data_IF_880524665892
#
_entry.id   IF_880524665892
#
_cell.length_a   1.000
_cell.length_b   1.000
_cell.length_c   1.000
_cell.angle_alpha   90.00
_cell.angle_beta   90.00
_cell.angle_gamma   90.00
#
_symmetry.space_group_name_H-M   'P 1'
#
loop_
_entity.id
_entity.type
_entity.pdbx_description
1 polymer ?
#
# COMPACT_ATOMS: atom_id res chain seq x y z
N UNK A 1 9.30 37.42 12.13
CA UNK A 1 9.45 36.04 11.34
C UNK A 1 10.42 35.09 11.56
N UNK A 2 9.24 33.98 11.60
CA UNK A 2 10.15 32.51 12.22
C UNK A 2 8.75 31.61 12.62
N UNK A 3 7.98 31.44 11.27
CA UNK A 3 6.91 30.89 11.79
C UNK A 3 7.42 28.95 11.81
N UNK A 4 6.88 28.61 12.96
CA UNK A 4 6.99 27.16 13.20
C UNK A 4 6.40 26.45 11.84
N UNK A 5 6.97 25.43 12.12
CA UNK A 5 6.37 23.96 11.46
C UNK A 5 6.23 23.50 12.35
N UNK A 6 4.49 22.93 11.98
CA UNK A 6 3.94 22.28 13.13
C UNK A 6 4.18 21.13 12.61
N UNK A 7 5.37 20.25 13.36
CA UNK A 7 5.32 18.42 12.76
C UNK A 7 3.94 17.80 13.69
N UNK A 8 3.06 17.53 12.19
CA UNK A 8 1.98 16.42 12.52
C UNK A 8 2.34 15.13 12.69
N UNK A 9 1.78 14.20 13.50
CA UNK A 9 1.38 12.77 13.63
C UNK A 9 2.88 11.62 13.29
N UNK A 10 3.37 11.51 14.25
CA UNK A 10 4.90 10.02 13.62
C UNK A 10 4.05 8.98 14.35
N UNK A 11 3.83 8.12 12.87
CA UNK A 11 3.49 6.76 13.20
C UNK A 11 4.69 6.30 14.21
N UNK A 12 4.64 5.21 14.97
CA UNK A 12 5.38 4.97 16.15
C UNK A 12 6.83 4.38 15.22
N UNK A 13 8.22 4.72 15.62
CA UNK A 13 9.51 4.40 14.94
C UNK A 13 9.34 2.93 14.44
N UNK A 14 9.84 2.87 12.78
CA UNK A 14 10.19 1.48 12.44
C UNK A 14 11.15 1.17 13.02
N UNK A 15 11.48 -0.02 13.81
CA UNK A 15 12.77 -0.66 15.01
C UNK A 15 13.46 -1.05 13.54
N UNK A 16 12.92 -1.92 12.51
CA UNK A 16 14.35 -2.39 11.70
C UNK A 16 14.63 -1.10 10.42
N UNK A 17 15.76 -1.08 10.31
CA UNK A 17 16.47 -0.14 9.63
C UNK A 17 16.34 -0.45 8.36
N UNK A 18 16.36 -1.35 8.08
CA UNK A 18 16.29 -1.48 7.05
C UNK A 18 14.96 -1.35 5.93
N UNK A 19 13.67 -1.55 7.02
CA UNK A 19 12.34 -1.26 7.00
C UNK A 19 12.19 0.42 7.32
N UNK A 20 13.20 1.04 7.51
CA UNK A 20 12.62 2.30 7.85
C UNK A 20 13.55 2.96 6.60
N UNK A 21 14.74 2.53 5.93
CA UNK A 21 15.23 2.83 4.71
C UNK A 21 14.06 2.54 4.02
N UNK A 22 14.07 1.72 3.43
CA UNK A 22 12.76 1.31 2.51
C UNK A 22 11.49 2.21 2.79
N UNK A 23 10.79 2.52 3.85
CA UNK A 23 10.02 3.32 4.31
C UNK A 23 10.30 4.66 3.59
N UNK A 24 11.25 5.09 4.06
CA UNK A 24 12.40 6.35 3.39
C UNK A 24 11.92 6.39 2.00
N UNK A 25 12.82 5.60 1.44
CA UNK A 25 12.41 5.65 -0.11
C UNK A 25 10.95 5.55 -1.17
N UNK A 26 10.08 4.50 -0.14
CA UNK A 26 8.63 4.74 -1.16
C UNK A 26 8.22 6.16 -0.24
N UNK A 27 8.15 6.55 0.35
CA UNK A 27 7.63 7.83 0.52
C UNK A 27 7.98 9.15 -0.40
N UNK A 28 9.62 9.06 -0.49
CA UNK A 28 10.07 10.05 -1.58
C UNK A 28 9.89 9.68 -2.43
N UNK A 29 9.61 8.09 -2.85
CA UNK A 29 9.27 8.73 -4.44
C UNK A 29 8.18 7.54 -4.89
N UNK A 30 7.22 7.28 -4.03
CA UNK A 30 6.12 6.78 -4.39
C UNK A 30 5.82 5.41 -4.89
N UNK A 31 6.45 5.10 -5.94
CA UNK A 31 6.86 3.49 -6.78
C UNK A 31 8.51 2.98 -6.44
N UNK A 32 8.67 2.11 -5.80
CA UNK A 32 9.52 1.26 -5.31
C UNK A 32 9.79 -0.33 -5.89
N UNK A 33 10.94 -0.73 -6.30
CA UNK A 33 11.02 -2.02 -6.91
C UNK A 33 12.05 -2.51 -5.74
N UNK A 34 11.54 -2.95 -5.13
CA UNK A 34 12.67 -4.13 -4.23
C UNK A 34 13.26 -5.65 -5.05
N UNK A 35 14.27 -5.69 -5.48
CA UNK A 35 15.36 -6.71 -6.35
C UNK A 35 16.15 -7.49 -5.64
N UNK A 36 16.50 -8.64 -6.00
CA UNK A 36 17.35 -9.46 -5.48
C UNK A 36 17.29 -10.88 -5.87
N UNK A 37 18.19 -11.19 -5.35
CA UNK A 37 18.16 -13.08 -5.36
C UNK A 37 16.89 -13.83 -4.82
N UNK A 38 16.69 -14.97 -5.23
CA UNK A 38 15.60 -15.64 -4.74
C UNK A 38 15.56 -15.94 -3.01
N UNK A 39 14.65 -15.70 -2.48
CA UNK A 39 14.37 -16.05 -0.89
C UNK A 39 15.31 -15.29 -0.37
N UNK A 40 15.00 -14.09 -0.78
CA UNK A 40 15.64 -12.79 0.69
C UNK A 40 14.33 -11.92 1.01
N UNK A 41 12.89 -12.25 0.70
CA UNK A 41 11.73 -11.81 1.92
C UNK A 41 11.67 -11.10 1.24
N UNK A 42 11.41 -10.36 -0.30
CA UNK A 42 11.24 -9.11 -0.61
C UNK A 42 9.07 -8.72 -0.53
N UNK A 43 8.92 -9.91 -0.62
CA UNK A 43 7.26 -9.90 -0.87
C UNK A 43 6.87 -9.85 0.61
N UNK A 44 7.53 -10.32 1.96
CA UNK A 44 7.59 -9.97 3.05
C UNK A 44 7.83 -8.64 3.78
N UNK A 45 8.93 -8.43 2.95
CA UNK A 45 9.39 -6.59 3.64
C UNK A 45 8.46 -5.83 3.06
N UNK A 46 7.77 -6.03 1.80
CA UNK A 46 6.45 -4.99 1.20
C UNK A 46 5.53 -5.30 1.97
N UNK A 47 4.99 -6.50 2.51
CA UNK A 47 3.71 -6.80 3.53
C UNK A 47 3.91 -6.11 4.87
N UNK A 48 5.22 -6.15 5.82
CA UNK A 48 5.54 -5.74 6.95
C UNK A 48 5.77 -4.10 6.53
N UNK A 49 6.36 -3.69 5.80
CA UNK A 49 6.43 -2.01 5.28
C UNK A 49 4.63 -1.51 5.22
N UNK A 50 4.13 -1.92 5.14
CA UNK A 50 2.53 -1.38 4.17
C UNK A 50 1.78 -1.49 6.27
N UNK A 51 1.93 -2.75 6.78
CA UNK A 51 1.48 -3.64 7.92
C UNK A 51 1.97 -2.32 8.92
N UNK A 52 3.67 -1.51 9.03
CA UNK A 52 4.44 -0.76 9.56
C UNK A 52 3.73 0.89 9.86
N UNK A 53 2.92 0.30 8.83
CA UNK A 53 2.52 1.97 8.17
C UNK A 53 0.70 2.21 8.21
N UNK A 54 0.15 1.31 9.06
CA UNK A 54 -1.10 0.76 9.02
C UNK A 54 -1.79 1.61 7.86
N UNK A 55 -1.21 1.03 6.60
CA UNK A 55 -2.04 0.66 5.22
C UNK A 55 -2.50 -0.07 4.91
N UNK A 56 -3.92 0.14 4.18
CA UNK A 56 -4.31 -0.42 3.33
C UNK A 56 -3.89 -1.14 2.68
N UNK A 57 -3.48 -2.01 1.56
CA UNK A 57 -2.77 -2.75 1.01
C UNK A 57 -3.21 -3.95 0.29
N UNK A 58 -3.05 -4.01 -1.43
CA UNK A 58 -3.37 -5.87 -1.73
C UNK A 58 -2.20 -5.88 -2.62
N UNK A 59 -1.84 -7.07 -2.89
CA UNK A 59 -0.73 -7.87 -3.44
C UNK A 59 -1.60 -8.69 -4.59
N UNK A 60 -0.64 -8.29 -5.60
CA UNK A 60 -1.36 -8.86 -7.01
C UNK A 60 -0.07 -9.36 -7.51
N UNK A 61 -0.31 -10.66 -7.86
CA UNK A 61 1.13 -11.21 -8.31
C UNK A 61 0.75 -11.29 -9.72
N UNK A 62 1.53 -10.79 -11.05
CA UNK A 62 1.58 -10.75 -12.24
C UNK A 62 2.21 -11.99 -12.44
N UNK A 63 1.40 -12.63 -13.69
CA UNK A 63 1.82 -13.73 -14.91
C UNK A 63 1.71 -13.31 -16.17
N UNK A 64 2.23 -13.96 -17.15
CA UNK A 64 2.63 -13.66 -18.17
C UNK A 64 1.12 -13.36 -19.37
N UNK A 65 0.45 -13.74 -18.74
CA UNK A 65 -1.04 -13.62 -19.72
C UNK A 65 -1.91 -12.14 -18.72
N UNK A 66 -1.01 -11.58 -17.89
CA UNK A 66 -1.90 -10.55 -17.21
C UNK A 66 -1.96 -9.27 -18.18
N UNK A 67 -3.22 -8.85 -18.10
CA UNK A 67 -2.91 -7.26 -19.37
C UNK A 67 -4.05 -5.99 -18.56
N UNK A 68 -4.27 -5.03 -20.06
CA UNK A 68 -4.59 -3.98 -18.87
C UNK A 68 -6.36 -4.28 -18.34
N UNK A 69 -7.09 -5.55 -19.17
CA UNK A 69 -8.47 -5.61 -18.70
C UNK A 69 -8.29 -6.08 -17.19
N UNK A 70 -6.97 -7.01 -16.66
CA UNK A 70 -7.34 -7.19 -15.79
C UNK A 70 -6.87 -6.60 -14.96
N UNK A 71 -6.03 -5.38 -14.62
CA UNK A 71 -5.50 -4.29 -14.51
C UNK A 71 -6.72 -2.97 -14.45
N UNK A 72 -6.54 -2.53 -14.78
CA UNK A 72 -7.72 -1.18 -15.53
C UNK A 72 -9.09 -1.31 -15.19
N UNK A 73 -9.35 -1.61 -16.75
CA UNK A 73 -10.22 -1.98 -16.76
C UNK A 73 -11.18 -2.45 -17.99
N UNK A 74 -12.09 -3.53 -18.61
CA UNK A 74 -12.10 -4.17 -19.29
C UNK A 74 -13.60 -4.66 -19.58
N UNK A 75 -13.78 -4.68 -20.87
CA UNK A 75 -15.54 -5.65 -21.25
C UNK A 75 -15.70 -7.16 -20.41
N UNK A 76 -16.16 -7.40 -19.71
CA UNK A 76 -16.25 -9.04 -19.10
C UNK A 76 -17.93 -9.55 -19.90
N UNK A 77 -18.14 -10.94 -20.73
CA UNK A 77 -19.38 -11.52 -20.62
C UNK A 77 -20.05 -11.32 -19.79
N UNK A 78 -21.49 -11.23 -19.41
CA UNK A 78 -22.13 -11.53 -18.72
C UNK A 78 -23.84 -12.08 -19.39
N UNK A 79 -24.39 -12.84 -18.80
CA UNK A 79 -25.22 -13.43 -19.05
C UNK A 79 -26.85 -13.19 -18.44
N UNK A 80 -27.80 -12.90 -18.92
CA UNK A 80 -29.07 -13.00 -18.40
C UNK A 80 -29.17 -14.16 -18.16
N UNK A 81 -30.79 -13.72 -17.47
CA UNK A 81 -31.54 -15.02 -17.02
C UNK A 81 -32.17 -15.65 -18.17
N UNK A 82 -32.19 -15.46 -19.19
CA UNK A 82 -32.78 -15.53 -20.88
C UNK A 82 -31.91 -16.32 -21.43
N UNK A 83 -30.46 -16.25 -20.94
CA UNK A 83 -29.18 -16.70 -21.67
C UNK A 83 -28.63 -16.14 -22.39
N UNK A 84 -28.70 -14.53 -23.27
CA UNK A 84 -28.51 -13.82 -24.05
C UNK A 84 -27.07 -13.39 -23.29
N UNK A 85 -25.95 -13.26 -23.94
CA UNK A 85 -24.51 -12.98 -23.62
C UNK A 85 -24.70 -11.11 -23.77
N UNK A 86 -24.61 -10.53 -22.67
CA UNK A 86 -23.80 -9.10 -22.85
C UNK A 86 -22.51 -8.94 -22.59
N UNK A 87 -22.48 -7.80 -22.75
CA UNK A 87 -20.96 -7.01 -22.11
C UNK A 87 -20.90 -6.14 -21.41
N UNK A 88 -20.59 -6.01 -19.73
CA UNK A 88 -19.86 -5.41 -19.06
C UNK A 88 -19.00 -4.45 -19.18
N UNK A 89 -18.52 -3.07 -18.61
CA UNK A 89 -17.44 -2.90 -18.25
C UNK A 89 -17.21 -3.51 -16.76
N UNK A 90 -15.66 -3.99 -16.61
CA UNK A 90 -15.47 -4.20 -15.04
C UNK A 90 -14.24 -3.50 -15.23
N UNK A 91 -14.30 -2.88 -13.67
CA UNK A 91 -13.06 -2.69 -12.99
C UNK A 91 -12.03 -3.74 -13.26
N UNK A 92 -10.88 -3.16 -13.22
CA UNK A 92 -9.67 -3.83 -12.81
C UNK A 92 -8.88 -3.73 -11.52
N UNK A 93 -7.74 -4.74 -11.35
CA UNK A 93 -7.51 -4.64 -9.64
C UNK A 93 -7.06 -3.32 -9.37
N UNK A 94 -6.29 -2.92 -10.07
CA UNK A 94 -5.83 -1.29 -9.88
C UNK A 94 -6.80 -0.12 -9.60
N UNK A 95 -7.72 -0.18 -10.83
CA UNK A 95 -8.75 0.76 -10.78
C UNK A 95 -9.51 0.88 -9.52
N UNK A 96 -10.37 -0.33 -9.47
CA UNK A 96 -10.64 -0.97 -7.81
C UNK A 96 -9.77 -0.13 -6.66
N UNK A 97 -8.75 -0.71 -6.69
CA UNK A 97 -8.08 0.07 -5.78
C UNK A 97 -7.87 1.58 -5.67
N UNK A 98 -7.73 2.43 -6.34
CA UNK A 98 -7.88 3.96 -6.65
C UNK A 98 -8.50 4.49 -6.12
N UNK A 99 -9.89 3.55 -6.74
CA UNK A 99 -11.13 4.39 -6.05
C UNK A 99 -11.55 3.93 -4.60
N UNK A 100 -11.24 2.75 -3.99
CA UNK A 100 -10.69 3.02 -2.37
C UNK A 100 -10.25 3.82 -1.81
N UNK A 101 -8.78 4.60 -2.58
CA UNK A 101 -8.18 4.87 -2.08
C UNK A 101 -8.29 6.65 -1.98
N UNK A 102 -8.70 7.01 -3.34
CA UNK A 102 -10.06 8.25 -3.44
C UNK A 102 -10.93 8.52 -2.12
N UNK A 103 -11.55 7.38 -1.53
CA UNK A 103 -12.75 8.08 -0.57
C UNK A 103 -11.64 8.66 0.58
N UNK A 104 -10.63 7.98 0.69
CA UNK A 104 -9.87 8.81 1.83
C UNK A 104 -8.70 9.51 1.32
N UNK A 105 -8.78 10.24 0.36
CA UNK A 105 -8.02 11.73 -0.05
C UNK A 105 -9.06 12.86 -0.49
N UNK A 106 -10.26 12.84 -0.21
CA UNK A 106 -11.37 13.73 -0.58
C UNK A 106 -12.40 13.53 0.56
N UNK A 107 -12.49 13.23 1.17
CA UNK A 107 -13.63 13.29 2.28
C UNK A 107 -14.83 13.28 2.24
N UNK A 108 -15.27 12.96 1.00
CA UNK A 108 -17.50 13.11 0.37
C UNK A 108 -17.33 12.14 0.78
N UNK A 109 -16.92 10.76 0.57
CA UNK A 109 -17.35 9.49 0.98
C UNK A 109 -17.33 8.92 2.28
N UNK A 110 -16.33 9.20 3.07
CA UNK A 110 -16.59 9.09 4.68
C UNK A 110 -17.72 9.70 5.03
N UNK A 111 -17.95 11.13 4.88
CA UNK A 111 -19.17 11.76 5.12
C UNK A 111 -19.99 11.89 4.81
N UNK A 112 -21.25 11.56 5.72
CA UNK A 112 -22.46 11.68 5.07
C UNK A 112 -22.90 13.23 5.42
N UNK A 113 -22.56 14.44 5.89
CA UNK A 113 -22.77 15.60 6.31
C UNK A 113 -23.24 16.37 5.21
N UNK A 114 -22.96 15.80 3.94
CA UNK A 114 -23.61 16.85 3.14
C UNK A 114 -25.22 16.20 3.02
N UNK A 115 -25.56 15.07 3.02
CA UNK A 115 -26.81 14.41 3.06
C UNK A 115 -27.47 14.84 4.18
N UNK A 116 -27.24 14.41 4.96
CA UNK A 116 -27.71 14.92 6.70
C UNK A 116 -27.86 16.64 6.40
N UNK A 117 -27.12 17.62 6.25
CA UNK A 117 -27.46 18.84 6.41
C UNK A 117 -28.54 19.03 5.70
N UNK A 118 -28.56 18.85 4.03
CA UNK A 118 -29.68 18.91 3.79
C UNK A 118 -31.18 18.11 4.24
N UNK A 119 -30.94 17.06 4.78
CA UNK A 119 -32.18 16.71 5.42
C UNK A 119 -32.89 17.79 6.76
N UNK A 120 -31.51 18.00 7.54
CA UNK A 120 -31.74 19.34 8.64
C UNK A 120 -32.24 20.40 7.74
N UNK A 121 -31.61 21.08 6.59
CA UNK A 121 -32.58 22.08 6.24
C UNK A 121 -33.63 22.15 6.01
N UNK A 122 -34.34 20.69 5.25
CA UNK A 122 -35.31 20.70 4.40
C UNK A 122 -36.28 20.44 6.01
N UNK A 123 -36.18 19.96 6.78
CA UNK A 123 -37.16 19.99 8.38
C UNK A 123 -37.25 21.22 9.03
N UNK A 124 -36.01 22.31 9.06
CA UNK A 124 -36.41 23.13 9.25
C UNK A 124 -36.85 24.65 8.57
N UNK A 125 -36.96 24.43 7.21
CA UNK A 125 -37.68 24.76 6.72
C UNK A 125 -39.12 24.86 6.33
N UNK A 126 -39.47 23.73 7.07
CA UNK A 126 -41.05 23.62 7.45
C UNK A 126 -41.52 23.51 9.00
N UNK A 127 -40.63 23.58 9.28
CA UNK A 127 -41.15 23.29 11.25
C UNK A 127 -39.98 24.43 11.92
N UNK A 128 -40.28 25.54 12.90
CA UNK A 128 -39.32 26.36 13.84
C UNK A 128 -38.92 25.43 14.72
N UNK A 129 -37.52 25.26 14.66
CA UNK A 129 -36.79 24.55 16.18
C UNK A 129 -36.63 25.86 16.74
N UNK A 130 -36.52 25.53 18.46
CA UNK A 130 -36.62 25.93 19.24
C UNK A 130 -35.43 25.65 20.07
N UNK A 131 -34.08 25.85 20.54
CA UNK A 131 -33.38 26.05 21.06
C UNK A 131 -32.74 26.76 22.14
N UNK A 132 -31.82 25.72 23.42
CA UNK A 132 -31.58 26.63 23.99
C UNK A 132 -30.14 26.42 24.61
N UNK A 133 -29.26 27.98 24.87
CA UNK A 133 -27.86 28.29 24.78
C UNK A 133 -27.52 27.45 26.62
N UNK A 134 -26.00 26.39 26.28
CA UNK A 134 -26.32 25.90 27.34
C UNK A 134 -25.67 25.99 28.76
N UNK A 135 -25.36 27.23 28.60
CA UNK A 135 -24.69 27.88 29.95
C UNK A 135 -25.67 29.19 30.65
N UNK A 136 -26.88 29.53 30.33
CA UNK A 136 -27.97 30.25 30.55
C UNK A 136 -29.49 30.00 30.22
N UNK A 137 -29.96 28.67 29.18
CA UNK A 137 -30.75 28.28 29.75
C UNK A 137 -31.78 29.47 28.25
N UNK A 138 -30.71 30.36 27.39
CA UNK A 138 -31.75 31.44 27.03
C UNK A 138 -32.21 30.65 25.55
N UNK A 139 -33.54 31.00 25.25
CA UNK A 139 -33.87 30.49 24.09
C UNK A 139 -33.91 31.01 22.87
N UNK A 140 -33.79 30.48 21.81
CA UNK A 140 -33.37 31.19 20.72
C UNK A 140 -34.39 30.09 19.36
N UNK A 141 -34.41 30.66 18.41
CA UNK A 141 -35.17 30.29 17.27
C UNK A 141 -33.84 29.88 16.32
N UNK A 142 -34.30 28.24 15.52
CA UNK A 142 -33.17 27.95 14.35
C UNK A 142 -34.05 28.31 13.20
N UNK A 143 -33.63 29.32 12.09
CA UNK A 143 -34.40 28.99 10.95
C UNK A 143 -33.30 29.27 9.60
N UNK A 144 -33.53 28.56 8.74
CA UNK A 144 -33.11 28.52 7.14
C UNK A 144 -33.21 30.13 6.89
N UNK A 145 -32.03 30.54 5.98
CA UNK A 145 -32.25 31.98 5.30
C UNK A 145 -32.19 31.09 3.54
N UNK A 146 -31.86 32.78 2.74
CA UNK A 146 -32.04 32.48 1.13
C UNK A 146 -30.60 31.81 0.56
N UNK A 147 -29.94 31.03 1.86
CA UNK A 147 -28.43 30.95 1.08
C UNK A 147 -28.22 29.52 2.23
N UNK A 148 -29.54 28.50 2.45
CA UNK A 148 -29.18 27.34 2.84
C UNK A 148 -28.38 27.37 4.11
N UNK A 149 -28.30 27.96 4.90
CA UNK A 149 -27.18 28.51 5.85
C UNK A 149 -28.39 28.93 6.88
N UNK A 150 -27.75 27.93 8.34
CA UNK A 150 -28.76 28.65 9.68
C UNK A 150 -28.59 29.49 10.59
N UNK A 151 -29.42 30.39 10.83
CA UNK A 151 -29.66 31.66 11.35
C UNK A 151 -30.40 31.43 12.81
N UNK A 152 -29.77 31.74 13.98
CA UNK A 152 -30.15 31.62 14.98
C UNK A 152 -30.71 32.91 15.26
N UNK A 153 -31.82 33.24 16.20
CA UNK A 153 -33.08 34.39 16.32
C UNK A 153 -32.96 34.61 17.75
N UNK A 154 -32.59 35.63 18.53
CA UNK A 154 -32.88 35.80 19.96
C UNK A 154 -34.07 36.19 20.00
N UNK A 155 -34.55 35.26 20.95
CA UNK A 155 -35.68 35.64 21.86
C UNK A 155 -35.95 37.64 22.22
N UNK A 156 -34.73 37.73 22.99
CA UNK A 156 -34.67 39.73 23.17
C UNK A 156 -35.62 40.75 22.03
N UNK A 157 -35.85 41.77 22.60
CA UNK A 157 -36.52 42.67 22.54
C UNK A 157 -35.65 43.53 21.02
N UNK A 158 -34.37 43.41 20.77
CA UNK A 158 -33.83 43.42 19.33
C UNK A 158 -33.90 42.60 18.73
N UNK A 159 -34.31 41.20 18.87
CA UNK A 159 -34.12 40.18 17.98
C UNK A 159 -33.29 39.94 16.52
N UNK A 160 -31.43 40.00 17.75
CA UNK A 160 -30.39 39.86 17.27
C UNK A 160 -30.71 38.45 16.53
N UNK A 161 -29.94 38.47 15.21
CA UNK A 161 -29.88 36.94 14.02
C UNK A 161 -28.37 36.75 14.30
N UNK A 162 -27.90 35.57 13.97
CA UNK A 162 -26.46 35.11 14.26
C UNK A 162 -26.33 33.69 12.86
N UNK A 163 -25.62 34.28 11.87
CA UNK A 163 -25.47 33.23 10.67
C UNK A 163 -24.25 32.09 11.01
N UNK A 164 -25.25 31.14 11.27
CA UNK A 164 -24.39 29.77 11.30
C UNK A 164 -23.63 28.92 9.81
N UNK A 165 -22.83 29.22 9.20
CA UNK A 165 -22.58 29.26 8.07
C UNK A 165 -22.52 27.30 8.04
N UNK A 166 -23.10 26.67 7.21
CA UNK A 166 -22.56 24.86 6.45
C UNK A 166 -21.13 25.18 7.01
N UNK A 167 -20.32 25.58 6.41
CA UNK A 167 -18.76 25.47 6.29
C UNK A 167 -18.48 25.29 8.38
N UNK A 168 -19.09 26.12 8.83
CA UNK A 168 -18.87 26.77 10.43
C UNK A 168 -19.48 25.24 11.12
N UNK A 169 -20.68 24.73 10.51
CA UNK A 169 -21.01 23.50 11.78
C UNK A 169 -20.14 22.42 11.13
N UNK A 170 -19.71 22.21 9.35
CA UNK A 170 -18.80 21.28 9.10
C UNK A 170 -17.29 21.32 10.08
N UNK A 171 -17.07 22.53 10.00
CA UNK A 171 -15.69 22.26 10.46
C UNK A 171 -15.98 22.03 11.91
N UNK A 172 -16.58 22.33 12.61
CA UNK A 172 -16.88 22.30 13.90
C UNK A 172 -17.29 20.70 14.22
N UNK A 173 -17.57 20.02 13.56
CA UNK A 173 -17.51 18.50 13.36
C UNK A 173 -16.30 17.86 13.29
N UNK A 174 -15.88 18.33 12.21
CA UNK A 174 -14.56 17.66 11.70
C UNK A 174 -13.26 17.68 12.47
N UNK A 175 -13.77 18.90 13.55
CA UNK A 175 -12.11 19.60 14.48
C UNK A 175 -12.79 19.81 16.01
N UNK A 176 -14.13 19.73 16.20
CA UNK A 176 -14.49 20.14 17.47
C UNK A 176 -14.14 21.31 17.73
N UNK A 177 -13.48 22.12 17.22
CA UNK A 177 -13.19 23.40 17.66
C UNK A 177 -14.22 24.98 16.94
N UNK A 178 -14.32 25.99 17.42
CA UNK A 178 -15.44 26.72 16.75
C UNK A 178 -14.72 28.44 17.31
N UNK A 179 -14.35 29.51 16.23
CA UNK A 179 -13.87 30.38 16.68
C UNK A 179 -15.01 31.28 17.14
N UNK A 180 -15.95 31.28 16.37
CA UNK A 180 -17.19 32.31 17.50
C UNK A 180 -18.80 31.60 16.96
N UNK A 181 -19.47 32.12 18.19
CA UNK A 181 -21.10 31.90 18.20
C UNK A 181 -21.02 30.51 19.08
N UNK A 182 -20.28 29.53 19.40
CA UNK A 182 -20.60 28.50 20.82
C UNK A 182 -21.39 28.29 20.87
N UNK A 183 -21.85 29.22 21.93
CA UNK A 183 -23.44 29.41 22.48
C UNK A 183 -24.63 28.55 21.84
N UNK A 184 -24.41 29.18 20.28
CA UNK A 184 -25.83 28.74 19.47
C UNK A 184 -25.14 27.71 18.62
N UNK A 185 -23.76 27.59 18.04
CA UNK A 185 -23.76 26.69 17.33
C UNK A 185 -23.71 25.02 17.81
N UNK A 186 -23.23 25.45 19.12
CA UNK A 186 -23.31 24.00 19.92
C UNK A 186 -24.27 23.30 20.17
N UNK A 187 -25.35 23.81 20.47
CA UNK A 187 -27.26 23.21 20.36
C UNK A 187 -27.53 22.71 19.25
N UNK A 188 -27.14 23.60 18.13
CA UNK A 188 -27.21 22.99 16.72
C UNK A 188 -26.89 22.00 16.33
N UNK A 189 -25.65 21.65 16.49
CA UNK A 189 -24.39 20.73 15.97
C UNK A 189 -25.14 19.17 17.21
N UNK A 190 -25.75 19.78 18.79
CA UNK A 190 -26.09 18.48 19.64
C UNK A 190 -27.40 17.80 18.85
N UNK A 191 -28.28 19.18 18.68
CA UNK A 191 -29.42 18.01 17.76
C UNK A 191 -29.35 17.72 16.34
N UNK A 192 -28.39 18.01 15.56
CA UNK A 192 -27.92 17.43 14.69
C UNK A 192 -27.49 15.83 14.89
N UNK A 193 -26.24 15.72 15.75
CA UNK A 193 -25.82 14.25 16.15
C UNK A 193 -27.12 13.42 16.97
N UNK A 194 -28.23 13.98 17.69
CA UNK A 194 -29.41 13.46 18.31
C UNK A 194 -29.91 12.55 17.28
N UNK A 195 -30.44 13.59 16.69
CA UNK A 195 -31.93 13.50 15.80
C UNK A 195 -31.24 12.62 14.27
N UNK A 196 -29.95 12.92 13.51
CA UNK A 196 -29.69 12.37 12.59
C UNK A 196 -28.33 11.31 12.63
N UNK A 197 -28.39 10.20 11.41
CA UNK A 197 -27.09 9.28 11.50
C UNK A 197 -26.06 9.81 11.46
N UNK A 198 -25.57 10.96 11.53
CA UNK A 198 -24.31 11.30 11.15
C UNK A 198 -23.04 10.47 11.39
N UNK A 199 -22.30 10.41 10.44
CA UNK A 199 -21.34 10.25 9.78
C UNK A 199 -20.12 10.82 9.19
N UNK A 200 -18.87 11.26 10.49
CA UNK A 200 -17.53 12.10 10.22
C UNK A 200 -16.50 11.68 9.47
N UNK A 201 -16.46 12.07 8.89
CA UNK A 201 -14.91 11.49 8.30
C UNK A 201 -14.08 11.82 9.44
N UNK A 202 -13.32 10.43 9.77
CA UNK A 202 -12.55 10.28 11.21
C UNK A 202 -11.22 11.29 10.28
N UNK A 203 -10.70 12.25 11.59
CA UNK A 203 -9.37 12.79 11.17
C UNK A 203 -8.06 12.01 10.35
N UNK A 204 -7.89 10.96 11.70
CA UNK A 204 -6.84 10.00 11.39
C UNK A 204 -7.19 9.38 9.91
N UNK A 205 -8.59 9.13 8.92
CA UNK A 205 -8.60 8.95 7.97
C UNK A 205 -7.76 9.34 6.89
N UNK A 206 -7.91 10.83 7.35
CA UNK A 206 -7.86 11.76 5.93
C UNK A 206 -5.95 11.42 5.05
N UNK A 207 -5.51 10.55 5.99
CA UNK A 207 -3.78 10.51 5.43
C UNK A 207 -3.54 9.13 5.03
N UNK A 208 -4.47 7.90 5.54
CA UNK A 208 -4.47 6.79 4.92
C UNK A 208 -3.90 6.63 3.94
N UNK A 209 -2.79 5.42 3.91
CA UNK A 209 -1.98 5.11 3.27
C UNK A 209 -2.45 3.69 2.26
N UNK A 210 -1.98 4.01 1.02
CA UNK A 210 -2.63 2.50 0.46
C UNK A 210 -1.21 2.06 0.16
N UNK A 211 -1.28 0.82 0.09
CA UNK A 211 0.45 0.33 -0.65
C UNK A 211 -0.30 -0.72 -1.50
N UNK A 212 0.13 -0.79 -3.36
CA UNK A 212 -0.22 -1.55 -4.49
C UNK A 212 1.38 -2.57 -4.05
N UNK A 213 1.09 -3.75 -3.78
CA UNK A 213 2.46 -4.65 -3.74
C UNK A 213 2.26 -5.30 -5.21
N UNK A 214 3.22 -5.26 -6.06
CA UNK A 214 3.08 -6.16 -7.17
C UNK A 214 3.95 -7.20 -7.38
N UNK A 215 4.21 -8.26 -7.23
CA UNK A 215 4.53 -9.61 -7.26
C UNK A 215 5.29 -10.32 -8.47
N UNK A 216 6.19 -9.97 -8.13
CA UNK A 216 7.10 -10.47 -9.42
C UNK A 216 6.71 -9.85 -10.79
N UNK A 217 6.85 -8.38 -10.26
CA UNK A 217 6.72 -7.77 -11.35
C UNK A 217 7.14 -7.63 -12.80
N UNK A 218 8.19 -8.48 -12.82
CA UNK A 218 8.93 -8.40 -14.24
C UNK A 218 7.96 -10.00 -14.90
N UNK A 219 7.10 -10.47 -15.00
CA UNK A 219 6.42 -11.67 -15.18
C UNK A 219 5.29 -11.04 -16.02
N UNK A 220 4.89 -9.99 -16.34
CA UNK A 220 4.31 -9.25 -17.38
C UNK A 220 4.70 -8.17 -17.82
N UNK A 221 4.39 -7.30 -18.81
CA UNK A 221 4.63 -6.12 -19.79
C UNK A 221 4.02 -5.44 -19.38
N UNK A 222 4.44 -4.29 -18.63
CA UNK A 222 3.78 -3.22 -17.37
C UNK A 222 3.63 -1.97 -18.12
N UNK A 223 4.32 -1.83 -19.27
CA UNK A 223 3.92 -0.55 -19.91
C UNK A 223 2.65 -0.70 -20.91
N UNK A 224 2.26 -2.09 -21.10
CA UNK A 224 1.03 -2.36 -21.60
C UNK A 224 -0.17 -2.99 -20.66
N UNK A 225 0.23 -3.51 -19.33
CA UNK A 225 -0.74 -3.55 -18.16
C UNK A 225 -0.99 -2.52 -17.94
N UNK A 226 -0.49 -1.26 -17.41
CA UNK A 226 -0.56 0.37 -17.33
C UNK A 226 -1.84 1.26 -18.53
N UNK A 227 -0.90 0.43 -19.76
CA UNK A 227 -1.47 1.48 -20.64
C UNK A 227 -1.29 2.97 -20.64
N UNK A 228 -2.70 3.85 -20.50
CA UNK A 228 -2.06 5.21 -20.48
C UNK A 228 -2.24 5.65 -19.29
N UNK A 229 -2.17 4.57 -18.24
CA UNK A 229 -1.56 4.90 -16.88
C UNK A 229 -0.02 5.16 -16.57
N UNK A 230 0.49 4.68 -17.45
CA UNK A 230 1.64 4.87 -17.36
C UNK A 230 2.72 6.25 -17.35
N UNK A 231 1.35 7.18 -17.62
CA UNK A 231 1.78 8.69 -17.75
C UNK A 231 1.37 8.87 -15.91
N UNK A 232 0.89 9.03 -15.74
CA UNK A 232 -0.13 9.39 -13.89
C UNK A 232 1.12 7.71 -13.22
N UNK A 233 1.70 7.31 -13.52
CA UNK A 233 2.48 6.64 -12.41
C UNK A 233 3.65 6.88 -12.11
N UNK A 234 4.10 8.22 -12.69
CA UNK A 234 5.16 9.26 -12.50
C UNK A 234 4.93 9.57 -11.14
N UNK A 235 5.61 10.09 -10.09
CA UNK A 235 5.05 10.76 -9.25
C UNK A 235 4.71 12.48 -9.78
N UNK A 236 5.41 12.73 -10.01
CA UNK A 236 5.19 14.21 -10.51
C UNK A 236 3.97 14.33 -11.28
N UNK A 237 3.29 13.37 -11.55
CA UNK A 237 1.83 13.49 -12.24
C UNK A 237 0.91 12.67 -11.26
N UNK A 238 1.21 12.44 -10.46
CA UNK A 238 0.18 12.04 -9.52
C UNK A 238 -1.37 12.67 -9.17
N UNK A 239 -2.16 12.58 -8.75
CA UNK A 239 -3.39 13.53 -8.18
C UNK A 239 -4.18 13.75 -9.94
N UNK A 240 -4.92 14.67 -9.95
CA UNK A 240 -5.98 15.44 -11.14
C UNK A 240 -4.62 15.82 -12.04
N UNK A 241 -3.69 16.70 -11.81
CA UNK A 241 -2.89 16.99 -12.93
C UNK A 241 -2.09 15.99 -13.84
N UNK A 242 -2.37 14.64 -13.60
CA UNK A 242 -1.98 13.52 -14.34
C UNK A 242 -2.89 13.00 -14.86
N UNK A 243 -3.99 13.45 -14.64
CA UNK A 243 -5.55 12.58 -15.89
C UNK A 243 -5.54 12.42 -17.01
N UNK A 244 -5.60 10.97 -17.10
CA UNK A 244 -5.64 10.30 -18.54
C UNK A 244 -6.75 10.25 -18.87
N UNK A 245 -7.41 9.69 -20.16
CA UNK A 245 -8.66 8.93 -20.62
C UNK A 245 -8.20 7.62 -20.86
N UNK A 246 -9.04 6.88 -20.34
CA UNK A 246 -8.82 5.26 -20.60
C UNK A 246 -9.10 4.75 -21.60
N UNK A 247 -9.02 3.70 -22.20
CA UNK A 247 -9.69 2.87 -23.07
C UNK A 247 -10.82 3.05 -23.63
N UNK A 248 -11.56 2.79 -22.26
CA UNK A 248 -13.16 2.59 -22.24
C UNK A 248 -13.99 3.48 -21.59
N UNK A 249 -13.22 5.20 -21.53
CA UNK A 249 -13.70 6.30 -20.53
C UNK A 249 -15.37 6.77 -20.99
N UNK A 250 -16.01 6.19 -22.61
CA UNK A 250 -16.57 6.37 -23.16
C UNK A 250 -17.90 5.52 -22.80
N UNK A 251 -17.41 3.86 -22.12
CA UNK A 251 -18.30 3.11 -21.51
C UNK A 251 -18.64 3.57 -19.94
N UNK A 252 -17.89 4.55 -19.17
CA UNK A 252 -18.59 4.54 -17.86
C UNK A 252 -19.47 5.57 -17.83
N UNK A 253 -20.16 4.97 -16.65
CA UNK A 253 -21.47 5.49 -16.09
C UNK A 253 -21.07 7.18 -15.41
N UNK A 254 -22.23 7.51 -15.35
CA UNK A 254 -21.92 9.23 -15.29
C UNK A 254 -21.78 8.97 -13.56
N UNK A 255 -21.81 7.89 -12.93
CA UNK A 255 -21.37 7.76 -11.23
C UNK A 255 -20.02 7.56 -11.07
N UNK A 256 -19.21 7.14 -12.21
CA UNK A 256 -17.93 6.30 -11.94
C UNK A 256 -16.97 8.00 -11.49
N UNK A 257 -16.39 7.62 -10.23
CA UNK A 257 -16.00 8.72 -10.16
C UNK A 257 -14.20 9.43 -11.07
N UNK A 258 -14.29 8.32 -12.02
CA UNK A 258 -13.52 8.60 -12.89
C UNK A 258 -13.68 9.07 -14.07
N UNK A 259 -15.15 9.35 -14.53
CA UNK A 259 -16.11 9.54 -15.52
C UNK A 259 -15.52 10.51 -16.28
N UNK A 260 -14.43 11.89 -15.55
CA UNK A 260 -14.01 12.73 -16.38
C UNK A 260 -12.52 12.54 -16.69
N UNK A 261 -12.10 11.39 -16.61
CA UNK A 261 -10.63 10.96 -16.68
C UNK A 261 -9.87 10.27 -15.23
N UNK A 262 -9.21 9.27 -15.63
CA UNK A 262 -8.47 8.73 -14.47
C UNK A 262 -7.17 8.99 -13.96
N UNK A 263 -6.83 9.20 -12.87
CA UNK A 263 -5.20 9.60 -12.13
C UNK A 263 -5.30 8.80 -10.92
N UNK A 264 -4.33 8.94 -10.75
CA UNK A 264 -3.66 7.67 -9.96
C UNK A 264 -3.66 8.32 -8.13
N UNK A 265 -4.41 8.32 -7.23
CA UNK A 265 -4.13 9.65 -5.87
C UNK A 265 -2.79 9.46 -5.72
N UNK A 266 -2.67 10.41 -4.42
CA UNK A 266 -0.98 10.25 -4.08
C UNK A 266 -1.15 9.75 -2.62
N UNK A 267 -1.80 9.41 -2.21
CA UNK A 267 -1.78 8.20 -1.02
C UNK A 267 -1.80 7.19 -1.53
N UNK A 268 -1.61 6.68 -2.68
CA UNK A 268 -1.21 5.17 -3.48
C UNK A 268 0.32 5.11 -3.72
N UNK A 269 0.90 4.27 -2.97
CA UNK A 269 2.04 4.14 -3.60
C UNK A 269 1.72 2.64 -3.50
N UNK A 270 3.06 2.50 -4.43
CA UNK A 270 3.34 0.76 -5.42
C UNK A 270 4.85 0.24 -4.58
N UNK A 271 4.95 -0.76 -4.54
CA UNK A 271 5.70 -1.44 -4.60
C UNK A 271 6.38 -2.61 -5.07
N UNK A 272 6.83 -2.72 -6.00
CA UNK A 272 7.32 -4.11 -6.87
C UNK A 272 7.90 -4.74 -6.41
N UNK A 273 8.48 -6.33 -6.70
CA UNK A 273 8.87 -7.14 -6.41
C UNK A 273 9.32 -7.98 -7.40
N UNK A 274 10.73 -8.50 -7.20
CA UNK A 274 11.18 -9.14 -8.64
C UNK A 274 12.41 -9.91 -8.28
N UNK A 275 12.66 -10.98 -9.22
CA UNK A 275 14.19 -12.09 -8.79
C UNK A 275 14.94 -11.24 -10.25
N UNK A 276 15.98 -11.34 -10.06
CA UNK A 276 17.45 -10.79 -10.65
C UNK A 276 17.71 -11.52 -12.17
N UNK A 277 17.15 -13.39 -11.73
CA UNK A 277 17.44 -14.37 -12.20
C UNK A 277 16.02 -14.56 -13.35
N UNK A 278 15.13 -14.58 -12.63
CA UNK A 278 13.39 -15.28 -13.54
C UNK A 278 14.27 -14.63 -15.42
N UNK A 279 14.08 -16.32 -15.66
CA UNK A 279 14.60 -16.34 -17.28
C UNK A 279 13.74 -16.00 -18.14
N UNK A 280 12.22 -15.70 -18.06
CA UNK A 280 11.11 -15.53 -18.96
C UNK A 280 10.30 -14.20 -18.12
N UNK A 281 11.39 -12.75 -18.24
CA UNK A 281 10.94 -11.74 -17.33
C UNK A 281 10.69 -10.70 -18.54
N UNK A 282 9.90 -10.28 -18.62
CA UNK A 282 9.41 -8.68 -19.62
C UNK A 282 10.88 -7.51 -19.43
N UNK A 283 11.49 -6.72 -20.14
CA UNK A 283 12.42 -6.01 -20.07
C UNK A 283 11.80 -4.63 -19.39
N UNK A 284 12.46 -3.94 -17.88
CA UNK A 284 11.78 -2.84 -17.91
C UNK A 284 12.66 -2.02 -18.94
N UNK A 285 11.68 -1.35 -19.50
CA UNK A 285 12.21 0.13 -20.53
C UNK A 285 12.79 1.16 -19.77
N UNK A 286 13.47 2.04 -20.26
CA UNK A 286 14.22 2.79 -19.65
C UNK A 286 13.40 3.77 -19.00
N UNK A 287 12.11 4.30 -19.52
CA UNK A 287 10.80 4.98 -19.12
C UNK A 287 10.12 4.58 -18.10
N UNK A 288 10.03 3.40 -17.24
CA UNK A 288 9.76 2.25 -16.66
C UNK A 288 10.76 2.74 -15.57
N UNK A 289 12.12 2.54 -15.62
CA UNK A 289 13.11 2.52 -14.73
C UNK A 289 13.45 3.73 -13.94
N UNK A 290 13.22 5.21 -14.67
CA UNK A 290 13.21 6.57 -14.31
C UNK A 290 12.15 6.69 -12.98
N UNK A 291 10.49 6.23 -13.51
CA UNK A 291 9.59 5.90 -12.37
C UNK A 291 9.13 5.22 -11.08
N UNK A 292 10.20 3.88 -11.02
CA UNK A 292 10.72 3.46 -9.79
C UNK A 292 12.35 3.70 -9.21
N UNK A 293 12.06 3.65 -7.90
CA UNK A 293 13.05 3.67 -7.13
C UNK A 293 13.55 2.29 -6.97
N UNK A 294 14.96 1.94 -7.05
CA UNK A 294 15.51 0.39 -6.85
C UNK A 294 15.57 0.16 -5.63
N UNK A 295 15.69 -0.80 -5.27
CA UNK A 295 16.41 -1.14 -3.81
C UNK A 295 16.80 -2.74 -4.03
N UNK A 296 18.27 -2.90 -4.03
CA UNK A 296 18.83 -4.31 -4.31
C UNK A 296 18.33 -5.06 -2.48
N UNK A 297 17.63 -6.24 -2.39
CA UNK A 297 17.78 -6.61 -0.69
C UNK A 297 18.79 -8.16 -0.85
N UNK A 298 19.89 -7.77 -0.17
CA UNK A 298 20.40 -8.97 -0.34
C UNK A 298 20.85 -10.10 1.12
N UNK A 299 20.94 -11.17 0.68
CA UNK A 299 21.09 -12.12 1.53
C UNK A 299 21.12 -12.05 3.27
N UNK A 300 22.30 -10.74 3.11
CA UNK A 300 22.73 -10.79 4.10
C UNK A 300 21.95 -10.18 5.64
N UNK A 301 21.24 -8.42 4.25
CA UNK A 301 20.32 -7.87 5.15
C UNK A 301 19.16 -8.71 5.60
N UNK A 302 18.91 -9.89 5.72
CA UNK A 302 17.59 -10.62 5.72
C UNK A 302 17.79 -11.66 6.64
N UNK A 303 19.42 -11.87 7.60
CA UNK A 303 19.58 -13.04 8.44
C UNK A 303 18.45 -12.68 9.56
N UNK A 304 18.07 -11.50 10.51
CA UNK A 304 17.07 -11.35 11.31
C UNK A 304 15.49 -12.35 10.83
N UNK A 305 15.32 -12.21 9.66
CA UNK A 305 14.23 -13.39 9.77
C UNK A 305 14.15 -14.86 10.62
N UNK A 306 15.58 -15.01 11.03
CA UNK A 306 15.97 -16.54 11.53
C UNK A 306 15.48 -16.40 12.81
N UNK A 307 15.77 -14.80 13.78
CA UNK A 307 15.29 -14.96 14.71
C UNK A 307 14.17 -15.44 15.31
N UNK A 308 14.21 -16.19 16.11
CA UNK A 308 13.05 -17.06 17.08
C UNK A 308 12.22 -17.97 16.23
N UNK A 309 13.09 -18.84 15.18
CA UNK A 309 12.26 -19.87 13.97
C UNK A 309 13.81 -20.79 14.12
N UNK A 310 14.81 -20.78 14.00
CA UNK A 310 16.18 -20.97 14.02
C UNK A 310 17.37 -21.09 14.82
N UNK A 311 17.08 -20.51 15.75
CA UNK A 311 17.92 -19.65 16.93
C UNK A 311 19.02 -20.78 16.92
N UNK A 312 18.50 -22.00 17.94
CA UNK A 312 19.85 -22.99 17.53
C UNK A 312 20.63 -23.27 16.75
N UNK A 313 20.28 -23.23 15.22
CA UNK A 313 21.24 -23.25 14.14
C UNK A 313 21.36 -22.04 13.40
N UNK A 314 21.78 -21.18 13.90
CA UNK A 314 21.66 -19.85 12.95
C UNK A 314 23.63 -19.15 12.90
N UNK A 315 24.00 -19.77 13.93
CA UNK A 315 25.38 -19.55 13.78
C UNK A 315 25.97 -20.48 12.32
N UNK A 316 26.01 -21.38 12.70
CA UNK A 316 26.11 -22.35 11.58
C UNK A 316 25.33 -22.56 10.24
N UNK A 317 24.17 -22.07 10.08
CA UNK A 317 23.13 -21.55 8.78
C UNK A 317 23.59 -20.17 8.60
N UNK A 318 24.53 -19.51 9.03
CA UNK A 318 25.06 -17.72 8.92
C UNK A 318 26.19 -18.72 8.05
N UNK A 319 26.55 -19.20 8.40
CA UNK A 319 28.52 -19.68 8.01
C UNK A 319 28.15 -20.58 6.46
N UNK A 320 27.13 -21.54 6.63
CA UNK A 320 27.05 -22.04 5.14
C UNK A 320 26.27 -21.34 3.97
N UNK A 321 25.49 -20.45 4.98
CA UNK A 321 25.29 -19.41 3.57
C UNK A 321 25.93 -18.46 3.22
N UNK A 322 27.30 -18.12 3.89
CA UNK A 322 28.13 -17.15 2.76
C UNK A 322 28.92 -17.90 2.51
N UNK A 323 29.38 -19.04 2.53
CA UNK A 323 30.20 -20.34 2.03
C UNK A 323 29.69 -20.38 0.85
N UNK A 324 28.45 -21.04 0.83
CA UNK A 324 27.09 -20.98 -0.33
C UNK A 324 27.52 -20.46 -1.34
N UNK A 325 27.06 -19.25 -0.99
CA UNK A 325 26.94 -17.51 -2.09
C UNK A 325 28.23 -17.41 -2.13
N UNK A 326 29.41 -17.62 -2.01
CA UNK A 326 30.56 -16.65 -2.35
C UNK A 326 31.09 -18.06 -3.51
N UNK A 327 30.87 -19.44 -3.20
CA UNK A 327 31.09 -20.45 -4.07
C UNK A 327 30.00 -19.83 -5.38
N UNK A 328 29.02 -20.01 -5.21
CA UNK A 328 28.11 -19.45 -6.22
C UNK A 328 28.74 -18.46 -7.00
N UNK A 329 28.98 -17.22 -6.84
CA UNK A 329 29.29 -15.82 -6.68
C UNK A 329 30.96 -16.11 -7.99
N UNK A 330 31.60 -17.33 -7.69
CA UNK A 330 32.84 -17.99 -8.19
C UNK A 330 32.77 -18.64 -9.28
N UNK A 331 31.62 -19.43 -9.80
CA UNK A 331 30.66 -20.17 -10.74
C UNK A 331 31.28 -19.11 -12.08
N UNK A 332 31.50 -19.19 -13.20
CA UNK A 332 31.56 -18.74 -13.94
C UNK A 332 30.45 -18.42 -14.91
N UNK A 333 29.77 -17.17 -14.95
CA UNK A 333 28.79 -16.48 -15.41
C UNK A 333 27.45 -16.71 -14.76
N UNK A 334 27.63 -17.13 -13.26
CA UNK A 334 26.83 -16.73 -12.42
C UNK A 334 26.96 -15.50 -11.54
N UNK A 335 26.35 -14.69 -10.69
CA UNK A 335 26.74 -13.86 -9.83
C UNK A 335 25.89 -13.60 -8.67
N UNK A 336 26.05 -12.70 -7.74
CA UNK A 336 25.42 -12.42 -6.69
C UNK A 336 23.49 -12.52 -6.94
N UNK A 337 23.05 -12.21 -8.33
CA UNK A 337 22.15 -12.13 -8.46
C UNK A 337 21.40 -13.57 -8.50
N UNK A 338 22.06 -14.96 -8.23
CA UNK A 338 21.85 -15.92 -8.00
C UNK A 338 22.12 -16.21 -6.38
N UNK A 339 22.57 -16.07 -5.85
CA UNK A 339 22.60 -16.06 -4.53
C UNK A 339 20.88 -16.70 -4.08
N UNK A 340 21.47 -17.33 -2.93
CA UNK A 340 20.24 -18.50 -2.09
C UNK A 340 20.19 -17.65 -1.10
N UNK A 341 19.05 -17.15 -1.23
CA UNK A 341 18.42 -16.26 0.36
C UNK A 341 18.21 -16.73 1.79
N UNK A 342 17.75 -16.21 2.37
CA UNK A 342 17.87 -16.96 4.02
C UNK A 342 16.41 -17.76 4.53
N UNK A 343 15.47 -17.31 3.71
CA UNK A 343 14.14 -17.93 3.60
C UNK A 343 14.12 -19.59 3.45
N UNK A 344 15.08 -20.09 2.37
CA UNK A 344 15.11 -21.18 2.30
C UNK A 344 15.84 -21.81 3.74
N UNK A 345 16.57 -21.43 4.34
CA UNK A 345 17.57 -21.63 5.59
C UNK A 345 16.00 -21.95 6.76
N UNK A 346 14.97 -21.10 6.79
CA UNK A 346 13.89 -21.45 7.52
C UNK A 346 13.51 -22.81 7.53
N UNK A 347 13.74 -23.70 6.50
CA UNK A 347 12.94 -24.60 6.39
C UNK A 347 13.81 -25.85 7.68
N UNK A 348 14.74 -25.28 7.62
CA UNK A 348 15.92 -26.38 8.76
C UNK A 348 15.11 -26.88 9.92
N UNK A 349 14.08 -26.13 10.79
CA UNK A 349 12.90 -26.31 11.42
C UNK A 349 12.08 -27.33 11.12
N UNK A 350 12.07 -27.84 9.98
CA UNK A 350 11.02 -28.69 9.70
C UNK A 350 11.28 -30.46 9.50
N UNK A 351 13.23 -29.84 9.60
CA UNK A 351 13.89 -30.95 9.64
C UNK A 351 14.97 -31.37 11.28
N UNK A 352 14.48 -30.09 12.18
CA UNK A 352 15.44 -30.51 13.37
C UNK A 352 16.73 -30.22 13.25
N UNK A 353 17.14 -28.68 12.70
CA UNK A 353 18.58 -28.55 12.34
C UNK A 353 19.40 -29.64 11.28
N UNK A 354 18.70 -30.39 10.69
CA UNK A 354 19.21 -31.39 9.52
C UNK A 354 19.36 -30.55 8.10
N UNK A 355 20.98 -30.24 7.82
CA UNK A 355 21.39 -29.22 7.16
C UNK A 355 21.76 -30.34 5.62
N UNK A 356 21.97 -31.57 6.02
CA UNK A 356 21.75 -32.52 4.40
C UNK A 356 20.09 -32.44 4.45
N UNK A 357 19.40 -32.74 4.90
CA UNK A 357 17.74 -33.03 4.71
C UNK A 357 17.77 -31.44 4.07
N UNK A 358 17.88 -30.43 4.10
CA UNK A 358 17.86 -29.06 3.67
C UNK A 358 18.82 -28.72 2.34
N UNK A 359 19.73 -29.27 2.22
CA UNK A 359 20.67 -29.25 1.04
C UNK A 359 19.74 -30.20 -0.01
N UNK A 360 19.33 -31.49 0.38
CA UNK A 360 18.86 -32.61 -0.63
C UNK A 360 17.29 -31.92 -1.12
N UNK A 361 16.40 -31.54 0.10
CA UNK A 361 15.11 -31.67 -0.64
C UNK A 361 14.73 -29.77 -1.25
N UNK A 362 15.90 -29.20 -0.84
CA UNK A 362 15.64 -27.53 -1.28
C UNK A 362 16.37 -26.77 -1.68
N UNK A 363 17.91 -26.93 -1.82
CA UNK A 363 19.30 -25.96 -2.33
C UNK A 363 19.63 -27.10 -3.26
N UNK A 364 19.13 -28.38 -3.39
CA UNK A 364 20.00 -28.97 -5.03
C UNK A 364 19.14 -29.25 -5.94
N UNK A 365 18.00 -29.08 -5.73
CA UNK A 365 17.46 -28.74 -7.10
C UNK A 365 17.41 -27.52 -7.97
N UNK A 366 17.25 -25.97 -6.74
CA UNK A 366 17.93 -24.76 -6.96
C UNK A 366 18.92 -24.93 -7.53
N UNK A 367 19.79 -25.21 -7.24
CA UNK A 367 21.78 -24.96 -7.71
C UNK A 367 21.55 -25.91 -9.02
N UNK A 368 20.89 -27.19 -8.96
CA UNK A 368 20.90 -27.60 -10.24
C UNK A 368 20.43 -27.29 -12.08
N UNK A 369 19.58 -26.10 -11.33
CA UNK A 369 18.77 -25.17 -12.07
C UNK A 369 19.67 -24.48 -13.02
N UNK A 370 20.21 -23.57 -11.97
CA UNK A 370 21.40 -22.66 -12.24
C UNK A 370 22.71 -23.32 -13.03
N UNK A 371 23.04 -24.48 -12.90
CA UNK A 371 24.29 -25.01 -13.32
C UNK A 371 23.69 -25.26 -14.96
N UNK A 372 22.75 -25.56 -15.58
CA UNK A 372 21.61 -26.05 -16.21
C UNK A 372 22.29 -25.23 -17.66
N UNK A 373 22.61 -26.56 -18.25
CA UNK A 373 23.88 -25.99 -19.59
C UNK A 373 24.77 -26.02 -19.36
N UNK A 374 25.52 -26.18 -18.36
CA UNK A 374 27.25 -26.40 -17.79
C UNK A 374 27.35 -27.91 -18.19
N UNK A 375 29.05 -27.28 -18.41
CA UNK A 375 29.26 -28.91 -18.85
C UNK A 375 29.78 -29.76 -18.18
N UNK A 376 30.04 -29.35 -17.32
CA UNK A 376 30.39 -29.50 -15.70
C UNK A 376 29.82 -29.38 -14.54
N UNK A 377 28.65 -29.45 -14.77
CA UNK A 377 27.69 -29.37 -13.73
C UNK A 377 27.52 -29.85 -12.82
N UNK A 378 28.00 -31.07 -12.76
CA UNK A 378 27.44 -32.17 -11.44
C UNK A 378 29.02 -31.88 -10.79
N UNK A 379 30.16 -31.58 -11.35
CA UNK A 379 31.20 -30.90 -10.26
C UNK A 379 31.30 -29.91 -9.96
N UNK A 380 30.67 -28.67 -10.56
CA UNK A 380 30.17 -27.36 -10.01
C UNK A 380 29.12 -27.96 -9.20
N UNK A 381 28.44 -28.69 -8.99
CA UNK A 381 26.80 -28.93 -7.96
C UNK A 381 27.75 -29.80 -6.95
N UNK A 382 28.72 -30.50 -6.91
CA UNK A 382 29.59 -31.16 -5.80
C UNK A 382 30.20 -29.69 -5.19
N UNK A 383 31.25 -28.63 -6.01
CA UNK A 383 31.64 -28.26 -5.41
C UNK A 383 30.84 -27.28 -4.63
N UNK A 384 30.07 -27.11 -4.66
CA UNK A 384 28.73 -25.89 -4.13
C UNK A 384 28.43 -26.63 -2.91
N UNK A 385 28.28 -27.93 -3.20
CA UNK A 385 28.09 -28.87 -1.49
C UNK A 385 28.68 -29.09 -1.10
N UNK A 386 30.48 -28.79 -1.12
CA UNK A 386 31.32 -28.55 -0.22
C UNK A 386 31.51 -27.40 0.50
N UNK A 387 31.64 -26.41 -0.69
CA UNK A 387 31.37 -25.30 0.08
C UNK A 387 30.41 -24.76 1.62
N UNK A 388 29.22 -25.62 0.93
CA UNK A 388 28.42 -25.63 2.48
C UNK A 388 28.08 -26.50 3.60
N UNK A 389 29.31 -27.12 3.22
CA UNK A 389 29.72 -28.01 4.18
C UNK A 389 30.68 -27.66 5.02
N UNK A 390 31.64 -26.54 4.85
CA UNK A 390 32.91 -26.63 5.48
C UNK A 390 32.60 -25.43 5.98
N UNK A 391 32.25 -26.06 7.51
CA UNK A 391 32.10 -24.76 8.46
C UNK A 391 33.41 -25.02 9.76
N UNK A 392 33.35 -24.45 10.65
CA UNK A 392 34.72 -24.17 11.47
C UNK A 392 35.23 -25.74 12.14
N UNK A 393 34.31 -26.18 12.17
CA UNK A 393 35.00 -27.71 13.12
C UNK A 393 35.36 -28.59 12.23
N UNK A 394 35.42 -28.08 10.82
CA UNK A 394 36.31 -29.19 9.89
C UNK A 394 38.24 -28.82 10.39
N UNK A 395 38.36 -27.90 11.26
CA UNK A 395 39.80 -27.54 11.60
C UNK A 395 40.19 -28.25 13.07
N UNK A 396 39.60 -29.63 13.17
CA UNK A 396 39.60 -30.34 14.60
C UNK A 396 41.12 -30.96 14.63
N UNK A 397 41.97 -30.29 15.80
CA UNK A 397 43.14 -30.73 16.61
C UNK A 397 43.52 -32.13 16.13
N UNK A 398 44.83 -32.36 15.26
CA UNK A 398 45.18 -33.52 14.95
C UNK A 398 45.79 -33.85 16.85
N UNK A 399 45.51 -34.21 17.63
CA UNK A 399 46.11 -34.81 18.80
C UNK A 399 46.64 -35.91 18.03
N UNK A 400 48.32 -35.39 18.28
CA UNK A 400 49.04 -37.04 17.83
C UNK A 400 49.53 -37.95 19.67
N UNK A 401 48.70 -38.80 19.20
CA UNK A 401 49.33 -39.99 19.68
C UNK A 401 49.77 -40.79 19.05
N UNK A 402 50.91 -40.95 18.97
CA UNK A 402 51.95 -42.12 18.66
C UNK A 402 53.24 -41.79 19.07
#
# INVERSE_FOLDING_TARGET
MNEQVSTSNAQPPITNPLLQEISELLLANKNLILTGAPGTGKTYLAKALAKAWDAEHKLIQFHPSYDYTDFVEGLRPIQNEEGEVSFELRDGSFKKFCKEALKYQNNQQLSNFDEVYQRFIDEISENTLELATPSQESPFSVIVNSRDNITAVLSSETQRQITLTKSLIQTYFETGKSLNWKPYLIPVCQYIEENYDLQMANTDDKNKKFVLILDEINRAEISKVLGELFFSIDPGYRGESGRVTTQYANLQTKEDVFKNGFYIPDNVYIIGTMNDIDRSVESFDFAMRRRFAWKEIKAEDRLSMWEGQIDEWAEEAKQRLINLNSAIESVQGLSDAYHVGPAYFLKLANYNGDFDKLWTYHLQSLLFEYLRGYPDADEQLASLKSAYDNTYDSVGYNDSHD
#
